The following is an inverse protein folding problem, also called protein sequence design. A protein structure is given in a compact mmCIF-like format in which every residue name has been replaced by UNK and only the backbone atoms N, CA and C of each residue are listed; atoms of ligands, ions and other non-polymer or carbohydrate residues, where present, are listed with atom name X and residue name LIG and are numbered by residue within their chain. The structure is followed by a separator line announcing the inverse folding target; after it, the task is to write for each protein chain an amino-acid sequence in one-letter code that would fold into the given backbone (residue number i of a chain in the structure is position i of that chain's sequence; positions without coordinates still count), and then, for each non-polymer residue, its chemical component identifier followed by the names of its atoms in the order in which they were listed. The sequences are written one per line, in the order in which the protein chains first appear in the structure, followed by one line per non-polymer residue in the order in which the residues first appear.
data_IF_654353475838
#
_entry.id   IF_654353475838
#
_cell.length_a   1.000
_cell.length_b   1.000
_cell.length_c   1.000
_cell.angle_alpha   90.00
_cell.angle_beta   90.00
_cell.angle_gamma   90.00
#
_symmetry.space_group_name_H-M   'P 1'
#
loop_
_entity.id
_entity.type
_entity.pdbx_description
1 polymer ?
#
# COMPACT_ATOMS: atom_id res chain seq x y z
N UNK A 1 -5.31 0.37 -6.89
CA UNK A 1 -5.66 -0.78 -8.11
C UNK A 1 -4.25 -1.30 -7.36
N UNK A 2 -3.46 -2.52 -7.88
CA UNK A 2 -2.70 -3.07 -7.84
C UNK A 2 -1.26 -2.15 -8.74
N UNK A 3 -1.56 -2.00 -9.35
CA UNK A 3 -0.80 -1.04 -10.24
C UNK A 3 -0.91 0.90 -9.67
N UNK A 4 -1.04 1.26 -8.75
CA UNK A 4 -1.53 2.41 -8.15
C UNK A 4 -0.66 2.26 -7.19
N UNK A 5 -1.02 1.32 -6.06
CA UNK A 5 0.56 0.64 -5.07
C UNK A 5 2.15 0.47 -6.28
N UNK A 6 1.95 0.18 -7.14
CA UNK A 6 3.42 0.32 -7.60
C UNK A 6 3.67 1.77 -8.42
N UNK A 7 2.77 2.26 -8.76
CA UNK A 7 3.22 3.82 -9.26
C UNK A 7 3.63 4.99 -7.67
N UNK A 8 2.70 4.61 -6.71
CA UNK A 8 3.30 5.35 -5.32
C UNK A 8 4.08 5.04 -4.86
N UNK A 9 4.65 3.29 -4.80
CA UNK A 9 6.19 2.85 -4.41
C UNK A 9 7.22 3.44 -5.28
N UNK A 10 6.70 3.57 -6.54
CA UNK A 10 8.21 3.66 -7.78
C UNK A 10 8.10 5.42 -7.53
N UNK A 11 7.18 6.27 -7.42
CA UNK A 11 7.20 7.57 -6.71
C UNK A 11 8.06 8.10 -4.91
N UNK A 12 7.71 7.10 -4.00
CA UNK A 12 8.75 7.05 -3.38
C UNK A 12 10.69 6.96 -2.90
N UNK A 13 10.31 5.07 -3.90
CA UNK A 13 11.92 5.10 -3.83
C UNK A 13 12.60 5.99 -5.18
N UNK A 14 12.25 6.55 -5.56
CA UNK A 14 12.03 7.31 -7.20
C UNK A 14 13.42 6.43 -8.28
N UNK A 15 12.93 5.20 -8.34
CA UNK A 15 12.81 4.43 -9.29
C UNK A 15 11.99 3.32 -9.79
N UNK A 16 11.88 3.14 -11.20
CA UNK A 16 11.11 1.79 -11.63
C UNK A 16 11.02 0.75 -10.71
N UNK A 17 10.01 0.00 -10.89
CA UNK A 17 10.06 -1.42 -10.57
C UNK A 17 9.21 -2.12 -11.03
N UNK A 18 10.37 -2.96 -11.81
CA UNK A 18 10.26 -4.06 -12.99
C UNK A 18 9.00 -4.88 -12.16
N UNK A 19 8.22 -5.01 -12.73
CA UNK A 19 6.34 -6.24 -13.04
C UNK A 19 6.25 -6.72 -14.12
N UNK A 20 5.47 -7.77 -14.07
CA UNK A 20 4.71 -8.52 -15.54
C UNK A 20 3.74 -8.87 -14.78
N UNK A 21 2.69 -8.73 -15.53
CA UNK A 21 1.29 -9.21 -15.47
C UNK A 21 1.58 -10.83 -15.62
N UNK A 22 0.71 -11.48 -14.55
CA UNK A 22 0.96 -12.99 -14.08
C UNK A 22 -0.90 -13.13 -14.61
N UNK A 23 -1.06 -14.99 -14.85
CA UNK A 23 -2.36 -14.96 -14.75
C UNK A 23 -2.96 -14.71 -13.25
N UNK A 24 -4.37 -14.63 -12.70
CA UNK A 24 -4.88 -14.46 -11.69
C UNK A 24 -4.76 -15.26 -10.92
N UNK A 25 -4.57 -15.41 -9.28
CA UNK A 25 -4.28 -16.08 -7.97
C UNK A 25 -5.52 -16.84 -7.78
N UNK A 26 -5.64 -17.62 -7.24
CA UNK A 26 -7.01 -18.49 -7.34
C UNK A 26 -7.42 -17.85 -5.71
N UNK A 27 -8.63 -17.37 -5.91
CA UNK A 27 -9.04 -16.85 -4.44
C UNK A 27 -9.12 -15.45 -4.32
N UNK A 28 -8.79 -14.67 -5.22
CA UNK A 28 -8.73 -13.55 -5.23
C UNK A 28 -9.76 -12.50 -5.56
N UNK A 29 -10.18 -11.70 -5.07
CA UNK A 29 -11.42 -11.10 -5.86
C UNK A 29 -11.02 -10.02 -6.81
N UNK A 30 -11.53 -9.40 -7.86
CA UNK A 30 -11.54 -8.24 -8.42
C UNK A 30 -11.05 -6.73 -7.69
N UNK A 31 -12.36 -6.72 -6.81
CA UNK A 31 -12.49 -5.09 -6.06
C UNK A 31 -13.23 -5.03 -4.63
N UNK A 32 -12.95 -5.16 -3.06
CA UNK A 32 -13.15 -4.74 -2.00
C UNK A 32 -12.84 -3.53 -1.75
N UNK A 33 -13.43 -2.90 -0.79
CA UNK A 33 -13.16 -1.88 0.14
C UNK A 33 -14.04 -1.53 0.97
N UNK A 34 -13.66 -0.84 2.67
CA UNK A 34 -14.27 -0.66 3.49
C UNK A 34 -15.29 0.46 3.55
N UNK A 35 -16.80 0.50 4.37
CA UNK A 35 -17.28 1.66 4.38
C UNK A 35 -16.91 2.03 5.90
N UNK A 36 -16.58 3.15 6.52
CA UNK A 36 -15.90 2.94 7.61
C UNK A 36 -16.79 3.99 8.27
N UNK A 37 -17.68 4.40 8.33
CA UNK A 37 -18.65 5.33 8.40
C UNK A 37 -18.88 5.00 10.03
N UNK A 38 -19.16 3.65 10.32
CA UNK A 38 -19.72 3.32 11.52
C UNK A 38 -18.61 3.42 12.15
N UNK A 39 -17.30 3.11 12.29
CA UNK A 39 -16.33 3.25 12.81
C UNK A 39 -16.03 4.76 13.43
N UNK A 40 -15.82 6.19 12.44
CA UNK A 40 -16.04 7.55 12.20
C UNK A 40 -17.22 7.82 13.40
N UNK A 41 -18.61 7.07 13.12
CA UNK A 41 -19.91 7.99 14.25
C UNK A 41 -19.55 7.10 15.71
N UNK A 42 -19.11 5.84 16.25
CA UNK A 42 -19.11 5.37 17.30
C UNK A 42 -18.02 5.15 17.80
N UNK A 43 -16.63 5.43 17.50
CA UNK A 43 -15.90 5.44 18.02
C UNK A 43 -14.63 6.71 17.63
N UNK A 44 -15.00 7.60 16.67
CA UNK A 44 -14.81 8.66 16.26
C UNK A 44 -13.26 8.63 15.77
N UNK A 45 -12.88 7.52 15.08
CA UNK A 45 -12.14 7.08 14.66
C UNK A 45 -12.02 7.06 12.95
N UNK A 46 -11.24 7.72 12.26
CA UNK A 46 -10.58 7.86 11.02
C UNK A 46 -9.48 7.54 10.45
N UNK A 47 -8.80 7.48 9.47
CA UNK A 47 -7.46 6.93 8.78
C UNK A 47 -7.19 8.69 8.16
N UNK A 48 -5.91 9.00 9.07
CA UNK A 48 -5.47 9.94 8.12
C UNK A 48 -4.32 9.99 7.38
N UNK A 49 -3.94 9.32 7.30
CA UNK A 49 -2.52 8.77 5.95
C UNK A 49 -3.07 8.43 4.92
N UNK A 50 -2.70 8.67 3.70
CA UNK A 50 -2.78 8.51 2.26
C UNK A 50 -2.13 7.12 1.97
N UNK A 51 -2.36 6.76 0.60
CA UNK A 51 -1.68 5.95 0.08
C UNK A 51 0.23 6.24 0.29
N UNK A 52 0.18 7.05 -0.36
CA UNK A 52 1.52 7.90 -0.71
C UNK A 52 2.34 8.13 0.71
N UNK A 53 1.71 7.86 1.85
CA UNK A 53 2.65 8.34 2.81
C UNK A 53 2.88 6.81 3.39
N UNK A 54 1.82 5.99 3.10
CA UNK A 54 2.72 4.35 3.69
C UNK A 54 3.32 3.83 2.92
N UNK A 55 3.54 4.06 1.25
CA UNK A 55 4.50 3.83 0.07
C UNK A 55 6.00 4.73 0.95
N UNK A 56 5.81 5.61 1.32
CA UNK A 56 7.33 6.30 1.54
C UNK A 56 7.84 5.98 3.31
N UNK A 57 6.47 5.75 3.96
CA UNK A 57 7.02 5.18 4.84
C UNK A 57 7.98 3.83 4.98
N UNK A 58 7.34 3.06 4.00
CA UNK A 58 7.89 1.77 4.04
C UNK A 58 9.09 1.65 3.06
N UNK A 59 8.97 3.04 2.24
CA UNK A 59 10.61 2.77 1.26
C UNK A 59 11.23 3.53 2.56
N UNK A 60 11.18 4.22 3.48
CA UNK A 60 12.21 4.56 4.35
C UNK A 60 12.56 3.38 4.97
N UNK A 61 11.88 2.83 5.41
CA UNK A 61 12.16 1.47 6.79
C UNK A 61 12.77 0.44 6.25
N UNK A 62 12.70 -0.04 4.41
CA UNK A 62 13.23 -0.69 3.94
C UNK A 62 14.77 -0.60 3.41
N UNK A 63 14.74 0.84 3.26
CA UNK A 63 16.06 1.23 2.45
C UNK A 63 16.92 1.51 3.13
N UNK A 64 17.08 1.36 5.18
CA UNK A 64 17.62 1.41 6.18
C UNK A 64 17.83 -0.08 6.61
N UNK A 65 16.69 -0.86 6.24
CA UNK A 65 16.84 -2.19 6.73
C UNK A 65 16.79 -3.17 5.72
N UNK A 66 17.64 -3.01 5.19
CA UNK A 66 16.98 -4.35 3.58
C UNK A 66 17.61 -5.38 4.16
N UNK A 67 17.84 -6.07 5.28
CA UNK A 67 17.36 -7.70 5.61
C UNK A 67 16.55 -7.79 6.64
N UNK A 68 16.21 -6.61 6.63
CA UNK A 68 14.56 -6.49 8.06
C UNK A 68 15.44 -6.39 9.60
N UNK A 69 14.95 -6.61 10.85
CA UNK A 69 15.88 -6.78 11.97
C UNK A 69 16.56 -8.06 11.90
N UNK A 70 17.72 -7.99 13.10
CA UNK A 70 17.83 -9.00 13.71
C UNK A 70 18.32 -9.45 14.83
#
# INVERSE_FOLDING_TARGET
SVLDVVRAYEKACGKAIPYTIAPRRAGDLPAFWANPEKAARELGWRTERSLDDMMADTWRWQAKNPQGYR
#
